data_IF_026339419999
#
_entry.id   IF_026339419999
#
_cell.length_a   1.000
_cell.length_b   1.000
_cell.length_c   1.000
_cell.angle_alpha   90.00
_cell.angle_beta   90.00
_cell.angle_gamma   90.00
#
_symmetry.space_group_name_H-M   'P 1'
#
loop_
_entity.id
_entity.type
_entity.pdbx_description
1 polymer ?
#
# COMPACT_ATOMS: atom_id res chain seq x y z
N UNK A 1 -21.45 -1.22 28.69
CA UNK A 1 -21.39 -0.71 27.39
C UNK A 1 -19.99 -0.21 26.73
N UNK A 2 -20.06 -0.57 25.51
CA UNK A 2 -18.99 -0.44 24.47
C UNK A 2 -18.42 0.77 24.44
N UNK A 3 -16.84 1.26 24.50
CA UNK A 3 -16.26 2.29 24.41
C UNK A 3 -16.53 3.06 23.19
N UNK A 4 -16.96 2.26 22.38
CA UNK A 4 -17.06 2.57 20.94
C UNK A 4 -18.52 3.02 20.57
N UNK A 5 -19.38 2.21 21.20
CA UNK A 5 -20.58 2.67 21.36
C UNK A 5 -21.03 4.27 22.07
N UNK A 6 -20.10 4.24 23.04
CA UNK A 6 -20.60 6.03 23.53
C UNK A 6 -20.01 6.85 22.88
N UNK A 7 -18.67 6.53 22.30
CA UNK A 7 -17.79 7.70 21.38
C UNK A 7 -19.21 7.76 20.41
N UNK A 8 -19.52 7.09 19.89
CA UNK A 8 -20.18 7.04 18.88
C UNK A 8 -21.90 8.27 18.93
N UNK A 9 -22.20 7.73 20.26
CA UNK A 9 -23.25 8.17 20.45
C UNK A 9 -22.94 9.92 20.99
N UNK A 10 -21.65 10.08 21.28
CA UNK A 10 -21.14 11.37 21.63
C UNK A 10 -21.42 11.98 20.49
N UNK A 11 -20.49 11.46 19.82
CA UNK A 11 -20.49 11.71 17.92
C UNK A 11 -21.55 11.96 17.29
N UNK A 12 -22.78 11.80 17.59
CA UNK A 12 -24.54 11.44 16.28
C UNK A 12 -24.09 10.49 16.07
N UNK A 13 -23.17 9.33 15.99
CA UNK A 13 -22.66 8.72 14.92
C UNK A 13 -23.96 7.64 15.51
N UNK A 14 -24.61 6.93 14.66
CA UNK A 14 -25.73 5.67 14.91
C UNK A 14 -25.18 3.94 14.46
N UNK A 15 -24.03 4.65 13.39
CA UNK A 15 -23.55 3.23 13.19
C UNK A 15 -22.11 3.25 12.81
N UNK A 16 -21.66 1.81 12.48
CA UNK A 16 -20.35 1.88 12.27
C UNK A 16 -19.70 2.62 10.78
N UNK A 17 -20.37 2.78 9.99
CA UNK A 17 -20.57 3.28 8.66
C UNK A 17 -20.71 4.69 8.94
N UNK A 18 -21.62 4.57 9.85
CA UNK A 18 -21.72 6.70 10.19
C UNK A 18 -20.20 7.22 10.86
N UNK A 19 -19.69 6.27 11.61
CA UNK A 19 -18.15 6.58 12.01
C UNK A 19 -16.97 6.56 11.15
N UNK A 20 -17.21 5.36 10.13
CA UNK A 20 -16.39 5.76 9.61
C UNK A 20 -16.47 6.48 8.03
N UNK A 21 -18.00 7.21 7.90
CA UNK A 21 -17.90 8.46 6.89
C UNK A 21 -17.26 10.01 7.46
N UNK A 22 -17.52 9.34 8.75
CA UNK A 22 -16.69 11.13 9.63
C UNK A 22 -15.18 10.75 9.86
N UNK A 23 -14.39 10.08 9.10
CA UNK A 23 -12.68 9.89 9.00
C UNK A 23 -12.92 10.97 8.16
N UNK A 24 -12.21 11.80 8.56
CA UNK A 24 -11.62 12.86 7.52
C UNK A 24 -10.97 12.34 6.42
N UNK A 25 -11.28 12.88 5.23
CA UNK A 25 -11.18 12.88 3.73
C UNK A 25 -10.12 13.58 3.57
N UNK A 26 -9.57 14.51 4.18
CA UNK A 26 -8.16 14.90 3.95
C UNK A 26 -7.17 14.74 4.14
N UNK A 27 -7.23 13.15 4.95
CA UNK A 27 -6.29 12.25 5.22
C UNK A 27 -5.36 11.67 4.31
N UNK A 28 -4.06 11.40 4.21
CA UNK A 28 -3.69 10.49 3.70
C UNK A 28 -3.99 9.38 3.09
N UNK A 29 -4.35 8.76 1.41
CA UNK A 29 -5.57 7.62 1.77
C UNK A 29 -5.06 6.61 2.20
N UNK A 30 -3.69 5.96 2.73
CA UNK A 30 -3.11 4.75 3.26
C UNK A 30 -3.98 5.02 4.84
N UNK A 31 -3.81 6.38 4.61
CA UNK A 31 -3.90 5.99 6.70
C UNK A 31 -5.62 6.11 6.66
N UNK A 32 -6.24 6.80 5.88
CA UNK A 32 -7.70 7.20 5.85
C UNK A 32 -8.21 5.15 5.58
N UNK A 33 -8.14 4.54 4.94
CA UNK A 33 -8.12 3.00 4.63
C UNK A 33 -7.45 2.04 6.19
N UNK A 34 -6.31 2.76 6.53
CA UNK A 34 -6.33 2.11 7.90
C UNK A 34 -7.38 2.60 9.00
N UNK A 35 -7.74 3.85 9.02
CA UNK A 35 -8.68 3.93 9.90
C UNK A 35 -10.14 3.05 9.90
N UNK A 36 -10.47 3.31 8.36
CA UNK A 36 -11.77 2.56 8.06
C UNK A 36 -11.65 0.70 8.50
N UNK A 37 -10.72 0.58 8.22
CA UNK A 37 -10.23 -0.81 8.44
C UNK A 37 -10.40 -0.98 9.96
N UNK A 38 -9.87 -0.17 10.55
CA UNK A 38 -9.86 -0.32 12.63
C UNK A 38 -11.23 -0.50 12.78
N UNK A 39 -11.58 0.67 12.20
CA UNK A 39 -13.91 0.80 12.41
C UNK A 39 -14.17 -0.72 12.46
N UNK A 40 -13.99 -1.31 11.12
CA UNK A 40 -14.68 -2.45 10.89
C UNK A 40 -14.70 -3.34 11.61
N UNK A 41 -12.65 -3.45 12.09
CA UNK A 41 -12.63 -4.68 12.94
C UNK A 41 -12.67 -4.34 14.22
N UNK A 42 -13.15 -3.20 15.18
CA UNK A 42 -13.71 -3.33 16.35
C UNK A 42 -15.39 -3.36 16.33
N UNK A 43 -16.01 -3.49 14.90
CA UNK A 43 -17.32 -3.81 14.84
C UNK A 43 -17.86 -5.45 14.81
N UNK A 44 -16.35 -5.99 14.82
CA UNK A 44 -16.47 -7.54 14.25
C UNK A 44 -16.04 -8.45 13.01
N UNK A 45 -15.81 -7.00 11.96
CA UNK A 45 -15.68 -7.68 10.70
C UNK A 45 -13.98 -7.54 10.47
N UNK A 46 -13.71 -8.68 10.53
CA UNK A 46 -12.08 -8.77 10.15
C UNK A 46 -11.46 -10.02 10.17
N UNK A 47 -10.53 -10.62 9.42
CA UNK A 47 -10.10 -11.68 9.19
C UNK A 47 -9.58 -12.20 10.65
N UNK A 48 -9.79 -13.80 10.48
CA UNK A 48 -8.82 -14.10 11.69
C UNK A 48 -7.59 -14.29 11.96
N UNK A 49 -6.38 -13.73 11.02
CA UNK A 49 -5.39 -13.58 11.46
C UNK A 49 -4.44 -13.21 9.66
N UNK A 50 -3.20 -12.86 9.96
CA UNK A 50 -2.74 -12.14 8.78
C UNK A 50 -2.39 -13.52 7.47
N UNK A 51 -3.01 -14.34 7.24
CA UNK A 51 -2.79 -15.44 6.21
C UNK A 51 -4.06 -15.17 5.61
N UNK A 52 -5.66 -14.77 6.44
CA UNK A 52 -6.80 -14.58 5.38
C UNK A 52 -6.51 -12.71 4.41
N UNK A 53 -6.10 -11.96 5.22
CA UNK A 53 -5.10 -10.76 4.54
C UNK A 53 -4.10 -11.07 3.18
N UNK A 54 -3.43 -11.90 3.71
CA UNK A 54 -2.39 -12.35 2.34
C UNK A 54 -3.22 -12.85 1.38
N UNK A 55 -4.35 -13.64 1.37
CA UNK A 55 -4.59 -14.39 0.68
C UNK A 55 -5.63 -13.43 0.39
N UNK A 56 -6.51 -12.47 0.74
CA UNK A 56 -7.23 -11.71 0.07
C UNK A 56 -6.30 -10.45 -0.87
N UNK A 57 -5.26 -10.33 -0.24
CA UNK A 57 -4.09 -9.65 -0.90
C UNK A 57 -4.08 -10.29 -2.49
N UNK A 58 -3.97 -11.80 -2.65
CA UNK A 58 -3.37 -12.62 -3.84
C UNK A 58 -4.61 -12.94 -4.48
N UNK A 59 -5.78 -12.52 -4.12
CA UNK A 59 -7.25 -12.37 -4.48
C UNK A 59 -7.29 -11.33 -5.76
N UNK A 60 -6.80 -10.31 -4.95
CA UNK A 60 -7.18 -8.76 -5.39
C UNK A 60 -6.66 -8.37 -6.51
N UNK A 61 -4.63 -8.65 -6.64
CA UNK A 61 -3.81 -8.83 -7.36
C UNK A 61 -4.27 -9.74 -8.45
N UNK A 62 -5.01 -11.19 -8.35
CA UNK A 62 -5.50 -11.86 -9.60
C UNK A 62 -6.49 -11.14 -10.13
N UNK A 63 -7.85 -10.19 -9.49
CA UNK A 63 -8.80 -9.74 -10.27
C UNK A 63 -8.45 -8.24 -11.36
N UNK A 64 -6.71 -7.80 -10.70
CA UNK A 64 -6.49 -6.65 -11.45
C UNK A 64 -5.94 -7.65 -12.69
N UNK A 65 -5.28 -8.62 -12.47
CA UNK A 65 -4.43 -9.37 -13.58
C UNK A 65 -5.45 -9.41 -15.04
N UNK A 66 -6.65 -9.88 -14.44
CA UNK A 66 -8.04 -9.95 -15.23
C UNK A 66 -8.97 -9.23 -15.78
N UNK A 67 -8.71 -7.72 -14.81
CA UNK A 67 -8.72 -6.27 -15.51
C UNK A 67 -8.12 -6.00 -16.22
N UNK A 68 -7.01 -6.04 -16.06
CA UNK A 68 -5.82 -6.28 -17.79
C UNK A 68 -6.13 -6.93 -18.93
N UNK A 69 -6.66 -8.39 -18.41
CA UNK A 69 -6.84 -9.07 -19.93
C UNK A 69 -8.10 -8.52 -20.33
N UNK A 70 -8.98 -7.99 -19.88
CA UNK A 70 -10.41 -7.94 -20.26
C UNK A 70 -10.36 -6.45 -20.61
N UNK A 71 -9.47 -5.44 -20.41
CA UNK A 71 -9.47 -3.95 -20.79
C UNK A 71 -10.36 -3.26 -19.72
N UNK A 72 -10.58 -3.33 -18.78
CA UNK A 72 -11.70 -2.13 -18.15
C UNK A 72 -11.61 -2.80 -16.64
N UNK A 73 -12.31 -1.55 -15.94
CA UNK A 73 -11.40 -1.74 -14.43
C UNK A 73 -10.64 -1.90 -13.34
N UNK A 74 -9.47 -0.83 -14.42
CA UNK A 74 -8.15 -1.10 -13.51
C UNK A 74 -8.21 -0.01 -12.50
N UNK A 75 -8.68 1.22 -12.28
CA UNK A 75 -8.88 1.95 -11.33
C UNK A 75 -9.06 1.18 -9.83
N UNK A 76 -10.66 0.32 -10.08
CA UNK A 76 -11.11 -0.64 -8.97
C UNK A 76 -10.48 -1.33 -8.77
N UNK A 77 -9.68 -2.34 -9.52
CA UNK A 77 -8.95 -3.36 -9.36
C UNK A 77 -7.62 -2.77 -8.62
N UNK A 78 -7.26 -1.73 -8.89
CA UNK A 78 -5.48 -1.11 -8.19
C UNK A 78 -6.20 -1.17 -6.89
N UNK A 79 -7.06 0.18 -6.61
CA UNK A 79 -7.67 0.38 -5.66
C UNK A 79 -7.93 -0.50 -4.32
N UNK A 80 -8.84 -1.62 -5.12
CA UNK A 80 -8.66 -3.04 -4.02
C UNK A 80 -7.44 -3.55 -3.39
N UNK A 81 -6.35 -3.76 -4.56
CA UNK A 81 -5.19 -4.53 -4.46
C UNK A 81 -4.42 -3.58 -3.00
N UNK A 82 -4.17 -1.77 -3.15
CA UNK A 82 -4.01 -1.39 -2.13
C UNK A 82 -4.69 -1.40 -0.86
N UNK A 83 -6.30 -0.92 -0.92
CA UNK A 83 -6.58 -1.65 0.40
C UNK A 83 -6.12 -2.88 1.15
N UNK A 84 -6.18 -3.88 0.25
CA UNK A 84 -5.72 -5.44 0.55
C UNK A 84 -4.39 -5.00 1.50
N UNK A 85 -3.36 -4.76 0.68
CA UNK A 85 -2.18 -4.33 1.53
C UNK A 85 -1.98 -3.71 2.39
N UNK A 86 -2.95 -2.69 2.69
CA UNK A 86 -3.17 -2.06 4.28
C UNK A 86 -3.31 -2.72 4.72
N UNK A 87 -4.33 -3.81 4.66
CA UNK A 87 -5.00 -4.46 5.64
C UNK A 87 -4.30 -5.77 6.28
N UNK A 88 -3.40 -6.42 5.17
CA UNK A 88 -2.01 -6.86 5.91
C UNK A 88 -1.33 -6.12 6.98
N UNK A 89 -1.00 -5.37 6.61
CA UNK A 89 -0.02 -4.33 7.14
C UNK A 89 -0.40 -3.96 8.83
N UNK A 90 -1.89 -3.95 8.77
CA UNK A 90 -2.76 -3.97 10.35
C UNK A 90 -2.24 -5.37 11.03
N UNK A 91 -2.61 -6.13 10.07
CA UNK A 91 -2.01 -7.40 11.17
C UNK A 91 -0.66 -7.53 11.49
N UNK A 92 0.35 -6.55 11.33
CA UNK A 92 1.78 -6.81 11.26
C UNK A 92 2.05 -5.53 12.18
N UNK A 93 1.32 -4.49 12.41
CA UNK A 93 1.27 -3.48 13.27
C UNK A 93 2.38 -2.61 12.65
N UNK A 94 2.38 -2.47 10.83
CA UNK A 94 2.78 -1.71 10.35
C UNK A 94 2.31 -0.35 9.49
N UNK A 95 2.75 0.70 10.00
CA UNK A 95 1.83 1.93 9.87
C UNK A 95 2.41 1.89 7.37
N UNK A 96 1.44 2.08 7.31
CA UNK A 96 1.13 1.75 5.49
C UNK A 96 1.59 3.40 5.17
N UNK A 97 1.45 4.34 5.28
CA UNK A 97 1.99 5.86 5.22
C UNK A 97 3.77 5.63 5.41
N UNK A 98 4.42 5.60 6.63
CA UNK A 98 5.38 5.13 6.72
C UNK A 98 6.03 4.78 5.93
N UNK A 99 5.71 3.15 5.66
CA UNK A 99 6.17 1.77 5.38
C UNK A 99 6.23 2.29 3.58
N UNK A 100 5.25 3.05 3.02
CA UNK A 100 5.52 3.29 1.54
C UNK A 100 6.75 4.55 1.45
N UNK A 101 6.43 5.78 2.40
CA UNK A 101 7.27 6.96 2.65
C UNK A 101 9.01 6.21 2.15
N UNK A 102 9.00 5.33 3.48
CA UNK A 102 10.36 4.78 3.11
C UNK A 102 10.67 3.99 1.89
N UNK A 103 10.12 3.37 1.24
CA UNK A 103 9.65 2.61 0.04
C UNK A 103 10.36 3.72 -0.74
N UNK A 104 9.97 5.18 -0.43
CA UNK A 104 10.31 6.28 -1.49
C UNK A 104 11.25 6.36 -1.74
N UNK A 105 11.64 6.67 -0.47
CA UNK A 105 13.53 6.95 -0.14
C UNK A 105 14.63 6.07 -0.52
N UNK A 106 14.36 4.80 -0.20
CA UNK A 106 14.77 3.90 -0.84
C UNK A 106 14.96 3.69 -2.17
N UNK A 107 13.70 3.74 -2.55
CA UNK A 107 13.74 4.39 -4.48
C UNK A 107 14.91 5.06 -5.08
N UNK A 108 14.68 6.62 -4.17
CA UNK A 108 15.38 7.60 -4.73
C UNK A 108 16.75 7.40 -4.57
N UNK A 109 16.92 6.80 -3.58
CA UNK A 109 18.61 6.36 -2.90
C UNK A 109 19.38 5.68 -3.77
N UNK A 110 18.83 4.67 -4.30
CA UNK A 110 19.05 3.11 -5.26
C UNK A 110 18.97 3.68 -7.17
N UNK A 111 17.94 4.55 -7.22
CA UNK A 111 18.20 5.60 -8.40
C UNK A 111 19.69 6.49 -8.53
N UNK A 112 19.27 7.30 -7.68
CA UNK A 112 21.04 7.71 -7.79
C UNK A 112 22.13 7.38 -8.38
N UNK A 113 21.95 5.64 -7.07
CA UNK A 113 23.20 4.86 -7.29
C UNK A 113 23.34 4.70 -9.28
N UNK A 114 22.14 4.11 -9.69
CA UNK A 114 22.05 3.87 -10.80
C UNK A 114 22.52 5.27 -11.79
N UNK A 115 22.34 6.15 -11.70
CA UNK A 115 22.59 7.67 -12.11
C UNK A 115 24.01 7.28 -12.36
N UNK A 116 24.34 7.22 -10.86
CA UNK A 116 26.37 7.66 -10.78
C UNK A 116 26.74 6.41 -11.60
N UNK A 117 26.38 5.39 -11.43
CA UNK A 117 27.02 4.05 -12.33
C UNK A 117 27.30 5.03 -13.70
N UNK A 118 25.75 5.04 -14.14
CA UNK A 118 25.63 5.23 -15.76
C UNK A 118 26.64 6.86 -15.92
N UNK A 119 26.75 7.30 -15.28
CA UNK A 119 27.61 8.61 -15.52
C UNK A 119 28.98 8.32 -15.28
N UNK A 120 29.49 7.38 -14.36
CA UNK A 120 30.84 6.84 -14.48
C UNK A 120 31.46 5.97 -15.46
N UNK A 121 30.25 5.68 -16.85
CA UNK A 121 30.77 4.59 -17.72
C UNK A 121 30.74 5.62 -19.09
N UNK A 122 30.28 7.23 -18.68
CA UNK A 122 30.18 7.92 -19.74
C UNK A 122 28.70 7.49 -20.56
N UNK A 123 27.70 7.03 -20.16
CA UNK A 123 26.53 6.48 -20.72
C UNK A 123 25.47 7.78 -20.15
N UNK A 124 24.40 7.35 -21.08
CA UNK A 124 22.66 7.83 -20.96
C UNK A 124 21.52 7.23 -20.52
N UNK A 125 21.10 7.29 -19.23
CA UNK A 125 20.10 6.10 -18.80
C UNK A 125 19.62 6.20 -20.27
N UNK A 126 18.84 6.49 -20.96
CA UNK A 126 18.16 6.28 -22.16
C UNK A 126 18.96 5.89 -23.06
N UNK A 127 19.64 5.70 -23.53
CA UNK A 127 20.49 4.80 -24.05
C UNK A 127 21.01 3.40 -23.74
N UNK A 128 20.95 2.60 -22.82
CA UNK A 128 20.76 1.36 -22.21
C UNK A 128 19.98 0.71 -22.22
N UNK A 129 19.59 -0.53 -22.65
CA UNK A 129 18.85 -1.70 -22.90
C UNK A 129 18.17 -1.83 -21.47
N UNK A 130 17.08 -2.42 -21.16
CA UNK A 130 16.73 -2.71 -20.08
C UNK A 130 17.06 -3.82 -18.87
N UNK A 131 17.51 -4.68 -19.78
CA UNK A 131 18.40 -5.71 -18.95
C UNK A 131 19.72 -5.39 -18.54
N UNK A 132 20.49 -4.48 -18.89
CA UNK A 132 21.47 -3.32 -18.27
C UNK A 132 21.23 -2.94 -16.84
N UNK A 133 20.42 -1.86 -17.47
CA UNK A 133 19.47 -0.91 -16.26
C UNK A 133 19.04 -1.91 -14.99
N UNK A 134 18.59 -3.31 -15.08
CA UNK A 134 18.05 -3.87 -14.45
C UNK A 134 19.29 -3.96 -13.28
N UNK A 135 20.33 -4.52 -14.25
CA UNK A 135 21.86 -4.94 -13.64
C UNK A 135 21.92 -4.25 -12.41
N UNK A 136 22.30 -3.23 -12.87
CA UNK A 136 22.59 -2.15 -12.36
C UNK A 136 21.42 -1.54 -11.57
N UNK A 137 20.53 -1.78 -11.47
CA UNK A 137 19.37 -1.84 -10.17
C UNK A 137 19.32 -2.67 -9.16
N UNK A 138 19.52 -3.86 -9.65
CA UNK A 138 20.07 -5.25 -8.50
C UNK A 138 21.34 -4.78 -7.58
N UNK A 139 22.65 -4.34 -8.57
CA UNK A 139 24.01 -3.89 -7.31
C UNK A 139 23.29 -2.63 -6.81
N UNK A 140 22.92 -1.77 -7.17
CA UNK A 140 22.12 -0.58 -6.17
C UNK A 140 21.80 -1.12 -5.10
N UNK A 141 20.53 -2.55 -5.25
CA UNK A 141 19.94 -2.95 -3.87
C UNK A 141 20.67 -3.58 -2.84
N UNK A 142 22.28 -3.89 -3.45
CA UNK A 142 23.01 -4.50 -2.90
C UNK A 142 24.47 -3.96 -2.96
N UNK A 143 24.60 -2.51 -2.02
CA UNK A 143 26.11 -2.29 -2.74
C UNK A 143 27.10 -2.96 -1.94
N UNK A 144 28.15 -3.21 -2.36
CA UNK A 144 29.46 -3.76 -1.47
C UNK A 144 30.17 -2.35 -1.11
N UNK A 145 30.51 -2.68 -0.21
CA UNK A 145 31.29 -1.17 0.34
C UNK A 145 32.41 -1.12 -0.12
#
# INVERSE_FOLDING_TARGET
MNWEALKRQEKGQQTTADAMDAVARSLPALWRADKLQSKAARAGFEFADVSGALDKLDEETRELREAVERGTNFSEELGDVLFAAVKAGRFLSVDPEDALNATCEKFIARFRRVEEACAARGAEMSSLPLDELTRLWNEAKHPTE
#
